data_IF_420612123804
#
_entry.id   IF_420612123804
#
_cell.length_a   1.000
_cell.length_b   1.000
_cell.length_c   1.000
_cell.angle_alpha   90.00
_cell.angle_beta   90.00
_cell.angle_gamma   90.00
#
_symmetry.space_group_name_H-M   'P 1'
#
loop_
_entity.id
_entity.type
_entity.pdbx_description
1 polymer ?
#
# COMPACT_ATOMS: atom_id res chain seq x y z
N UNK A 1 -8.77 -8.64 6.80
CA UNK A 1 -7.68 -8.70 6.87
C UNK A 1 -7.01 -7.95 7.42
N UNK A 2 -5.63 -7.91 7.80
CA UNK A 2 -4.58 -7.39 8.81
C UNK A 2 -3.44 -7.54 8.04
N UNK A 3 -2.46 -6.21 7.70
CA UNK A 3 -1.39 -6.22 7.20
C UNK A 3 -0.49 -5.65 7.93
N UNK A 4 0.70 -5.60 8.63
CA UNK A 4 1.54 -5.03 9.72
C UNK A 4 2.69 -4.92 8.85
N UNK A 5 3.18 -3.80 9.57
CA UNK A 5 4.96 -3.55 9.28
C UNK A 5 5.71 -3.93 10.23
N UNK A 6 6.70 -4.29 10.01
CA UNK A 6 7.66 -4.37 11.01
C UNK A 6 9.34 -4.43 10.15
N UNK A 7 10.80 -4.59 11.30
CA UNK A 7 12.19 -4.76 10.54
C UNK A 7 12.55 -6.01 10.97
N UNK A 8 13.69 -6.27 10.30
CA UNK A 8 14.53 -7.62 10.65
C UNK A 8 14.96 -8.03 12.33
N UNK A 9 15.48 -6.46 13.11
CA UNK A 9 16.11 -6.53 14.05
C UNK A 9 14.82 -6.55 15.22
N UNK A 10 13.43 -6.10 15.13
CA UNK A 10 12.45 -6.18 15.89
C UNK A 10 12.46 -7.82 15.86
N UNK A 11 12.20 -8.57 14.92
CA UNK A 11 12.14 -9.85 15.00
C UNK A 11 12.77 -10.74 15.51
N UNK A 12 14.25 -10.87 15.30
CA UNK A 12 15.06 -11.62 15.89
C UNK A 12 15.53 -11.33 17.70
N UNK A 13 15.08 -9.81 18.19
CA UNK A 13 14.91 -9.55 19.28
C UNK A 13 13.71 -9.36 20.00
N UNK A 14 12.86 -9.86 19.29
CA UNK A 14 11.74 -10.61 19.89
C UNK A 14 10.70 -9.04 20.20
N UNK A 15 11.48 -7.84 19.86
CA UNK A 15 10.66 -6.50 20.52
C UNK A 15 9.31 -6.31 19.71
N UNK A 16 8.88 -7.49 19.20
CA UNK A 16 7.23 -7.89 18.51
C UNK A 16 7.28 -8.94 18.50
N UNK A 17 6.22 -9.19 18.84
CA UNK A 17 5.06 -10.70 18.71
C UNK A 17 4.39 -10.53 17.68
N UNK A 18 4.63 -11.63 16.74
CA UNK A 18 3.86 -12.22 15.69
C UNK A 18 3.37 -13.30 16.32
N UNK A 19 1.80 -13.54 15.96
CA UNK A 19 0.83 -14.21 16.24
C UNK A 19 1.48 -15.67 15.69
N UNK A 20 1.00 -16.51 16.15
CA UNK A 20 1.85 -18.27 15.39
C UNK A 20 1.00 -18.58 14.71
N UNK A 21 -0.52 -18.02 14.03
CA UNK A 21 -0.97 -17.94 12.48
C UNK A 21 -0.20 -16.98 11.54
N UNK A 22 0.02 -16.23 11.80
CA UNK A 22 0.34 -14.96 10.65
C UNK A 22 1.89 -15.43 9.39
N UNK A 23 1.90 -15.04 8.68
CA UNK A 23 2.51 -15.00 7.53
C UNK A 23 3.76 -14.13 7.43
N UNK A 24 4.56 -14.17 7.16
CA UNK A 24 6.03 -13.14 7.92
C UNK A 24 6.41 -13.03 6.39
N UNK A 25 6.64 -11.92 5.26
CA UNK A 25 6.71 -11.97 4.29
C UNK A 25 8.27 -10.42 4.10
N UNK A 26 9.45 -10.92 3.64
CA UNK A 26 10.15 -9.79 3.25
C UNK A 26 10.21 -8.96 2.13
N UNK A 27 10.34 -7.73 2.05
CA UNK A 27 10.46 -7.14 0.76
C UNK A 27 12.17 -6.50 0.46
N UNK A 28 12.90 -7.84 0.15
CA UNK A 28 14.02 -7.31 -0.07
C UNK A 28 14.46 -7.32 -1.73
N UNK A 29 15.25 -6.45 -2.43
CA UNK A 29 15.30 -6.77 -3.27
C UNK A 29 16.59 -7.31 -3.55
N UNK A 30 17.86 -7.41 -2.89
CA UNK A 30 18.84 -8.56 -2.76
C UNK A 30 18.90 -9.28 -1.37
N UNK A 31 18.35 -10.18 -1.09
CA UNK A 31 18.11 -10.87 0.33
C UNK A 31 19.31 -11.52 0.56
N UNK A 32 19.94 -11.24 2.02
CA UNK A 32 20.97 -11.98 2.40
C UNK A 32 20.70 -13.58 2.75
N UNK A 33 21.08 -14.55 2.46
CA UNK A 33 20.66 -15.91 2.52
C UNK A 33 19.72 -15.96 3.77
N UNK A 34 20.36 -15.80 5.25
CA UNK A 34 19.98 -15.70 6.50
C UNK A 34 18.49 -15.18 6.66
N UNK A 35 17.99 -14.72 5.56
CA UNK A 35 16.53 -14.05 5.46
C UNK A 35 15.54 -15.61 5.74
N UNK A 36 15.60 -16.28 5.14
CA UNK A 36 14.88 -17.48 4.87
C UNK A 36 14.41 -18.11 6.67
N UNK A 37 15.41 -17.71 7.04
CA UNK A 37 15.45 -18.42 8.21
C UNK A 37 14.21 -17.75 9.34
N UNK A 38 14.52 -16.46 9.12
CA UNK A 38 13.37 -15.36 9.65
C UNK A 38 11.95 -15.27 9.12
N UNK A 39 11.52 -15.19 7.85
CA UNK A 39 10.61 -15.43 7.58
C UNK A 39 9.72 -16.07 6.13
N UNK A 40 8.72 -16.68 6.35
CA UNK A 40 8.23 -17.77 5.18
C UNK A 40 8.72 -17.37 3.64
N UNK A 41 8.69 -15.98 3.73
CA UNK A 41 9.25 -16.05 1.85
C UNK A 41 9.71 -14.33 1.84
N UNK A 42 10.76 -14.18 0.74
CA UNK A 42 10.91 -12.50 0.08
C UNK A 42 10.42 -12.99 -1.22
N UNK A 43 9.45 -11.44 -1.18
CA UNK A 43 8.58 -10.88 -2.55
C UNK A 43 9.73 -10.15 -3.03
N UNK A 44 10.78 -10.02 -3.83
CA UNK A 44 11.51 -8.91 -4.41
C UNK A 44 10.72 -8.28 -5.61
N UNK A 45 10.28 -9.06 -5.89
CA UNK A 45 8.86 -8.46 -7.00
C UNK A 45 8.16 -6.61 -6.37
N UNK A 46 7.66 -6.45 -5.19
CA UNK A 46 7.81 -5.63 -4.62
C UNK A 46 8.92 -4.91 -3.67
N UNK A 47 9.88 -4.92 -3.79
CA UNK A 47 11.31 -4.38 -3.43
C UNK A 47 11.51 -3.04 -4.66
N UNK A 48 12.07 -1.99 -3.87
CA UNK A 48 12.49 -0.93 -4.67
C UNK A 48 13.30 -1.68 -5.71
N UNK A 49 13.18 -1.04 -7.55
CA UNK A 49 14.25 -1.49 -8.47
C UNK A 49 15.36 -0.99 -8.43
N UNK A 50 15.99 -2.13 -8.99
CA UNK A 50 17.45 -1.65 -8.63
C UNK A 50 18.03 -0.13 -8.73
N UNK A 51 17.92 0.60 -10.11
CA UNK A 51 17.92 1.55 -10.62
C UNK A 51 17.65 2.89 -9.60
N UNK A 52 16.56 2.83 -8.80
CA UNK A 52 15.66 3.78 -7.73
C UNK A 52 16.53 3.53 -6.22
N UNK A 53 16.60 2.00 -5.96
CA UNK A 53 17.41 1.86 -4.89
C UNK A 53 18.63 2.33 -4.94
N UNK A 54 19.65 1.98 -5.61
CA UNK A 54 20.97 2.70 -6.17
C UNK A 54 21.16 3.68 -5.79
N UNK A 55 20.35 4.55 -6.67
CA UNK A 55 20.16 6.30 -6.57
C UNK A 55 19.87 6.86 -4.83
N UNK A 56 19.12 5.98 -4.47
CA UNK A 56 18.22 6.36 -2.97
C UNK A 56 19.61 6.22 -2.36
N UNK A 57 20.51 4.94 -2.12
CA UNK A 57 21.44 4.62 -1.30
C UNK A 57 23.21 6.07 -1.75
N UNK A 58 22.98 6.10 -3.07
CA UNK A 58 24.43 7.29 -3.57
C UNK A 58 23.98 8.76 -3.00
N UNK A 59 22.06 9.08 -3.03
CA UNK A 59 22.23 10.27 -1.94
C UNK A 59 22.53 10.47 -0.65
N UNK A 60 21.87 9.43 -0.20
CA UNK A 60 22.04 9.09 1.39
C UNK A 60 23.24 8.86 1.85
N UNK A 61 24.14 8.04 1.53
CA UNK A 61 25.96 8.31 1.50
C UNK A 61 26.41 9.62 1.63
N UNK A 62 25.96 10.21 0.29
CA UNK A 62 26.59 11.61 0.15
C UNK A 62 25.96 12.53 1.54
N UNK A 63 24.82 12.76 1.71
CA UNK A 63 23.86 13.57 2.88
C UNK A 63 24.98 13.15 4.20
N UNK A 64 25.16 11.90 4.35
CA UNK A 64 25.27 11.43 5.75
C UNK A 64 27.05 11.87 5.42
N UNK A 65 27.87 12.09 4.79
CA UNK A 65 29.45 12.36 4.27
C UNK A 65 28.76 13.72 4.77
N UNK A 66 28.51 14.47 4.36
CA UNK A 66 27.97 16.04 4.40
C UNK A 66 27.59 16.38 5.80
N UNK A 67 27.21 15.57 6.71
CA UNK A 67 27.00 15.82 8.11
C UNK A 67 25.40 16.63 8.21
N UNK A 68 24.34 15.57 7.00
CA UNK A 68 22.87 16.46 7.21
C UNK A 68 22.53 15.43 8.55
N UNK A 69 21.00 16.16 8.75
CA UNK A 69 20.58 15.39 10.30
C UNK A 69 20.02 14.31 10.23
N UNK A 70 19.20 14.23 8.73
CA UNK A 70 18.27 13.28 8.16
C UNK A 70 18.50 12.75 7.08
N UNK A 71 19.96 11.99 6.86
CA UNK A 71 20.21 11.58 5.14
C UNK A 71 19.12 11.00 4.83
N UNK A 72 18.26 9.91 5.53
CA UNK A 72 17.33 9.39 4.84
C UNK A 72 16.06 10.14 3.33
N UNK A 73 15.73 11.36 4.97
CA UNK A 73 14.71 12.15 3.97
C UNK A 73 15.56 13.05 3.16
N UNK A 74 16.61 13.52 2.80
CA UNK A 74 17.37 13.70 1.93
C UNK A 74 17.40 13.61 0.73
N UNK A 75 17.44 12.11 0.49
CA UNK A 75 17.68 11.15 -0.27
C UNK A 75 16.30 10.82 -0.95
N UNK A 76 15.31 10.25 0.03
CA UNK A 76 13.76 10.65 -0.24
C UNK A 76 13.35 11.18 -1.18
N UNK A 77 13.42 12.59 -0.59
CA UNK A 77 12.96 13.76 -1.35
C UNK A 77 13.92 13.74 -2.66
N UNK A 78 15.16 14.03 -2.40
CA UNK A 78 16.00 14.21 -3.90
C UNK A 78 15.68 12.93 -5.21
N UNK A 79 15.69 11.59 -4.68
CA UNK A 79 15.45 10.96 -5.98
C UNK A 79 14.03 10.69 -6.28
N UNK A 80 13.00 11.73 -5.49
CA UNK A 80 11.70 11.28 -5.43
C UNK A 80 11.07 10.44 -5.38
N UNK A 81 11.64 9.30 -4.39
CA UNK A 81 11.09 8.04 -4.07
C UNK A 81 10.16 7.21 -4.18
N UNK A 82 9.21 7.99 -3.23
CA UNK A 82 7.62 7.66 -3.20
C UNK A 82 6.96 7.82 -4.13
N UNK A 83 7.11 8.83 -5.33
CA UNK A 83 6.75 8.77 -6.55
C UNK A 83 6.85 7.94 -7.66
N UNK A 84 8.14 7.61 -7.92
CA UNK A 84 9.10 6.66 -8.83
C UNK A 84 8.59 4.85 -8.65
N UNK A 85 8.67 4.97 -7.04
CA UNK A 85 8.12 3.50 -6.18
C UNK A 85 6.62 2.84 -6.31
N UNK A 86 5.70 4.09 -6.44
CA UNK A 86 4.10 4.01 -6.40
C UNK A 86 3.54 3.62 -8.26
N UNK A 87 4.93 4.28 -8.98
CA UNK A 87 5.10 4.15 -10.38
C UNK A 87 5.23 2.61 -10.78
N UNK A 88 6.16 2.13 -10.30
CA UNK A 88 6.49 0.69 -10.09
C UNK A 88 5.65 0.04 -10.06
N UNK A 89 5.11 -0.03 -8.79
CA UNK A 89 4.07 -0.60 -7.92
C UNK A 89 2.85 -1.08 -9.00
N UNK A 90 2.58 0.49 -9.65
CA UNK A 90 1.43 0.22 -10.49
C UNK A 90 1.85 -0.72 -11.94
N UNK A 91 2.93 -1.11 -11.86
CA UNK A 91 3.35 -2.02 -13.33
C UNK A 91 2.96 -2.89 -13.07
N UNK A 92 2.03 -3.77 -14.19
CA UNK A 92 1.93 -5.40 -14.63
C UNK A 92 1.69 -6.44 -13.43
N UNK A 93 3.30 -6.38 -13.46
CA UNK A 93 3.66 -7.26 -12.71
C UNK A 93 3.71 -7.07 -11.05
N UNK A 94 4.34 -6.05 -10.53
CA UNK A 94 4.38 -5.87 -9.24
C UNK A 94 2.73 -5.97 -8.71
N UNK A 95 2.00 -5.41 -9.59
CA UNK A 95 0.44 -4.76 -9.68
C UNK A 95 -0.04 -6.70 -9.07
N UNK A 96 0.11 -7.74 -10.30
CA UNK A 96 -0.61 -8.71 -9.62
C UNK A 96 0.51 -9.40 -8.59
N UNK A 97 1.43 -9.27 -8.12
CA UNK A 97 1.79 -9.41 -6.95
C UNK A 97 1.34 -8.93 -5.81
N UNK A 98 1.07 -7.46 -5.90
CA UNK A 98 0.11 -6.45 -4.94
C UNK A 98 -1.11 -7.57 -4.54
N UNK A 99 -1.77 -8.15 -5.73
CA UNK A 99 -3.36 -8.50 -5.54
C UNK A 99 -2.92 -10.07 -4.55
N UNK A 100 -2.14 -10.69 -5.14
CA UNK A 100 -2.12 -12.12 -4.37
C UNK A 100 -1.47 -11.94 -2.81
N UNK A 101 -0.74 -10.91 -2.67
CA UNK A 101 -0.11 -10.53 -1.25
C UNK A 101 -1.73 -10.02 -0.64
N UNK A 102 -2.60 -8.93 -0.91
CA UNK A 102 -3.97 -8.78 -0.90
C UNK A 102 -4.85 -10.65 -0.42
N UNK A 103 -4.55 -11.04 -1.33
CA UNK A 103 -5.42 -12.58 -0.83
C UNK A 103 -4.65 -13.32 0.14
N UNK A 104 -3.43 -13.42 0.25
CA UNK A 104 -2.82 -13.97 1.58
C UNK A 104 -3.29 -13.34 3.05
N UNK A 105 -3.56 -11.96 2.78
CA UNK A 105 -3.64 -11.00 3.96
C UNK A 105 -5.02 -11.25 4.33
N UNK A 106 -6.58 -12.22 3.51
CA UNK A 106 -7.31 -12.17 3.50
C UNK A 106 -7.47 -13.55 4.31
N UNK A 107 -6.27 -14.67 3.85
CA UNK A 107 -6.45 -15.56 4.32
C UNK A 107 -6.16 -15.67 5.65
N UNK A 108 -4.78 -14.98 6.45
CA UNK A 108 -4.20 -14.96 7.58
C UNK A 108 -3.28 -14.00 7.70
N UNK A 109 -3.54 -13.44 9.18
CA UNK A 109 -2.72 -11.77 9.20
C UNK A 109 -1.19 -11.82 8.38
N UNK A 110 -1.10 -10.94 7.80
CA UNK A 110 0.66 -10.69 7.24
C UNK A 110 1.19 -9.69 7.85
N UNK A 111 2.66 -9.92 8.39
CA UNK A 111 3.67 -8.98 8.37
C UNK A 111 4.49 -8.87 7.28
N UNK A 112 4.70 -7.35 6.38
CA UNK A 112 5.82 -6.92 5.92
C UNK A 112 6.78 -6.58 6.47
N UNK A 113 8.34 -7.48 6.21
CA UNK A 113 9.63 -7.13 6.38
C UNK A 113 10.72 -6.38 5.58
N UNK A 114 11.50 -5.35 6.56
CA UNK A 114 12.75 -4.70 5.53
C UNK A 114 13.77 -4.97 6.58
N UNK A 115 15.03 -4.14 5.89
CA UNK A 115 16.32 -3.99 7.20
C UNK A 115 15.88 -2.76 7.77
N UNK A 116 15.20 -1.44 7.22
CA UNK A 116 15.38 -0.45 7.56
C UNK A 116 13.86 -0.68 9.37
N UNK A 117 14.95 0.36 10.38
CA UNK A 117 14.24 0.42 11.35
C UNK A 117 12.90 1.54 11.64
N UNK A 118 13.28 2.59 10.81
CA UNK A 118 12.44 3.59 10.59
C UNK A 118 11.58 3.46 9.24
N UNK A 119 10.09 3.65 9.73
CA UNK A 119 9.22 3.21 8.22
C UNK A 119 8.95 4.34 7.56
N UNK A 120 9.20 5.75 7.91
CA UNK A 120 9.09 7.04 7.64
C UNK A 120 9.29 7.61 5.85
N UNK A 121 10.71 6.37 5.86
CA UNK A 121 11.51 6.12 4.66
C UNK A 121 11.84 4.85 4.01
N UNK A 122 10.44 4.08 4.09
CA UNK A 122 10.86 2.87 4.00
C UNK A 122 9.61 2.48 3.43
N UNK A 123 9.94 1.65 2.23
CA UNK A 123 9.45 1.23 1.12
C UNK A 123 8.19 0.25 1.67
N UNK A 124 8.34 -0.48 2.56
CA UNK A 124 7.52 -0.96 2.96
C UNK A 124 6.39 -1.08 3.39
N UNK A 125 6.07 0.61 4.30
CA UNK A 125 5.02 1.53 3.84
C UNK A 125 4.17 1.49 2.89
N UNK A 126 4.82 2.05 2.03
CA UNK A 126 4.12 2.27 0.49
C UNK A 126 3.93 1.34 0.23
N UNK A 127 4.38 -0.33 0.42
CA UNK A 127 3.77 -1.62 -0.10
C UNK A 127 2.46 -2.10 0.84
N UNK A 128 2.22 -1.47 2.25
CA UNK A 128 1.16 -2.12 3.04
C UNK A 128 -0.07 -0.62 2.69
N UNK A 129 0.31 0.08 2.38
CA UNK A 129 -0.24 1.38 1.48
C UNK A 129 -1.37 0.68 0.80
N UNK A 130 -0.45 0.43 -0.16
CA UNK A 130 -1.03 -0.05 -1.90
C UNK A 130 -1.66 -0.96 -0.93
N UNK A 131 -1.37 -2.24 -0.98
CA UNK A 131 -2.00 -3.40 -0.06
C UNK A 131 -3.57 -2.98 0.30
N UNK A 132 -3.77 -2.32 1.18
CA UNK A 132 -4.49 -1.71 2.24
C UNK A 132 -5.45 -1.26 1.14
N UNK A 133 -4.66 0.01 0.21
CA UNK A 133 -5.80 0.36 -0.78
C UNK A 133 -6.32 -0.83 -1.70
N UNK A 134 -5.72 -1.43 -2.05
CA UNK A 134 -6.10 -2.59 -2.70
C UNK A 134 -7.16 -3.57 -2.05
N UNK A 135 -6.98 -3.86 -1.30
CA UNK A 135 -7.85 -4.34 -0.66
C UNK A 135 -8.89 -4.07 -0.25
N UNK A 136 -9.69 -2.59 -0.35
CA UNK A 136 -10.50 -1.27 -0.17
C UNK A 136 -11.13 -1.43 -1.33
N UNK A 137 -10.47 -1.49 -3.11
CA UNK A 137 -10.70 -1.42 -4.46
C UNK A 137 -10.89 -1.92 -4.83
N UNK A 138 -10.89 -3.44 -4.21
CA UNK A 138 -12.00 -4.77 -4.51
C UNK A 138 -13.19 -4.52 -4.25
N UNK A 139 -13.69 -2.91 -4.16
CA UNK A 139 -14.83 -2.90 -4.53
C UNK A 139 -14.94 -2.96 -5.73
N UNK A 140 -16.19 -4.03 -6.09
CA UNK A 140 -16.58 -4.19 -7.33
C UNK A 140 -16.42 -2.80 -8.89
N UNK A 141 -15.41 -4.09 -9.88
CA UNK A 141 -14.78 -3.07 -11.55
C UNK A 141 -16.33 -1.78 -11.23
N UNK A 142 -16.06 -1.10 -11.20
CA UNK A 142 -15.81 0.57 -11.40
C UNK A 142 -16.60 0.76 -13.19
N UNK A 143 -17.79 0.35 -13.59
CA UNK A 143 -17.79 0.23 -14.84
C UNK A 143 -18.11 1.61 -15.96
N UNK A 144 -18.33 2.77 -14.83
CA UNK A 144 -18.47 3.88 -15.35
C UNK A 144 -17.78 5.00 -14.78
N UNK A 145 -16.75 4.79 -14.27
CA UNK A 145 -15.88 6.01 -14.09
C UNK A 145 -16.10 7.45 -14.74
N UNK A 146 -16.78 7.28 -16.47
CA UNK A 146 -16.79 7.98 -16.95
C UNK A 146 -18.04 8.28 -17.22
N UNK A 147 -18.95 7.96 -16.74
CA UNK A 147 -20.78 7.84 -16.86
C UNK A 147 -21.33 7.82 -15.44
N UNK A 148 -22.58 8.65 -15.42
CA UNK A 148 -23.39 8.45 -14.04
C UNK A 148 -23.99 6.92 -14.05
N UNK A 149 -23.75 6.30 -12.99
CA UNK A 149 -25.18 5.12 -12.90
C UNK A 149 -26.32 5.77 -13.23
N UNK A 150 -27.10 4.94 -13.94
CA UNK A 150 -28.76 4.98 -14.10
C UNK A 150 -29.59 5.33 -12.75
N UNK A 151 -30.31 6.35 -13.12
CA UNK A 151 -31.65 6.76 -11.99
C UNK A 151 -32.07 5.26 -11.42
N UNK A 152 -31.88 5.27 -10.32
CA UNK A 152 -32.31 3.99 -8.68
C UNK A 152 -31.31 2.99 -8.69
N UNK A 153 -29.84 3.11 -9.35
CA UNK A 153 -29.20 1.97 -9.88
C UNK A 153 -27.66 2.02 -8.76
N UNK A 154 -27.97 3.50 -7.93
CA UNK A 154 -27.00 4.35 -6.88
C UNK A 154 -26.78 3.33 -5.77
N UNK A 155 -26.02 2.65 -5.30
CA UNK A 155 -25.41 2.62 -3.65
C UNK A 155 -24.75 3.09 -3.14
N UNK A 156 -25.18 3.88 -1.96
CA UNK A 156 -24.92 5.11 -1.72
C UNK A 156 -23.98 4.86 -0.35
N UNK A 157 -22.81 4.71 -0.08
CA UNK A 157 -21.52 4.38 1.07
C UNK A 157 -21.25 5.71 1.80
N UNK A 158 -21.01 5.85 3.08
CA UNK A 158 -20.33 6.82 3.87
C UNK A 158 -18.96 7.13 3.25
N UNK A 159 -18.14 8.58 2.86
CA UNK A 159 -17.19 9.20 2.65
C UNK A 159 -16.49 9.80 3.54
N UNK A 160 -15.20 9.05 3.41
CA UNK A 160 -14.03 9.10 4.10
C UNK A 160 -13.74 10.26 4.71
N UNK A 161 -13.74 10.94 3.94
CA UNK A 161 -13.92 12.80 4.61
C UNK A 161 -14.87 13.39 5.36
N UNK A 162 -16.12 12.50 6.08
CA UNK A 162 -17.29 13.28 6.92
C UNK A 162 -17.85 12.32 7.63
N UNK A 163 -18.30 12.05 8.42
CA UNK A 163 -19.73 11.07 8.95
C UNK A 163 -21.33 11.10 8.01
N UNK A 164 -21.06 12.37 7.92
CA UNK A 164 -22.57 12.51 6.77
C UNK A 164 -22.62 12.99 5.48
N UNK A 165 -21.39 12.69 4.87
CA UNK A 165 -21.29 12.60 3.37
C UNK A 165 -21.68 11.49 2.55
N UNK A 166 -22.04 10.94 1.82
CA UNK A 166 -22.23 9.75 1.23
C UNK A 166 -22.19 9.91 -0.24
N UNK A 167 -21.56 9.16 -1.16
CA UNK A 167 -20.97 8.75 -2.60
C UNK A 167 -21.68 7.79 -2.74
N UNK A 168 -21.63 7.71 -4.10
CA UNK A 168 -22.23 6.26 -4.99
C UNK A 168 -20.86 5.34 -4.97
N UNK A 169 -20.84 4.28 -4.61
CA UNK A 169 -20.28 2.88 -4.48
C UNK A 169 -19.36 2.55 -6.14
N UNK A 170 -20.47 2.83 -7.32
CA UNK A 170 -20.40 2.82 -8.58
C UNK A 170 -19.80 3.92 -9.78
N UNK A 171 -20.54 4.69 -9.38
CA UNK A 171 -19.99 5.69 -9.95
C UNK A 171 -19.17 7.08 -9.33
N UNK A 172 -19.11 6.80 -8.33
CA UNK A 172 -17.99 8.41 -6.86
C UNK A 172 -18.54 9.59 -7.43
N UNK A 173 -20.09 9.79 -7.92
CA UNK A 173 -20.56 10.68 -7.49
C UNK A 173 -21.30 11.00 -5.93
N UNK A 174 -21.62 12.55 -5.66
CA UNK A 174 -21.80 12.46 -4.43
C UNK A 174 -23.46 11.97 -4.23
N UNK A 175 -24.11 11.97 -3.25
CA UNK A 175 -25.43 11.92 -3.13
C UNK A 175 -25.84 13.03 -3.09
N UNK A 176 -25.65 14.13 -3.11
CA UNK A 176 -25.87 15.69 -3.60
C UNK A 176 -26.01 15.88 -4.87
N UNK A 177 -24.86 15.59 -5.49
CA UNK A 177 -24.46 15.62 -7.05
C UNK A 177 -25.45 14.33 -7.75
N UNK A 178 -25.93 13.32 -7.01
CA UNK A 178 -26.55 12.44 -7.31
C UNK A 178 -28.22 12.95 -7.62
N UNK A 179 -28.99 13.25 -6.44
CA UNK A 179 -30.24 13.80 -6.24
C UNK A 179 -30.95 15.37 -6.86
N UNK A 180 -29.65 16.24 -6.58
CA UNK A 180 -29.55 17.56 -7.32
C UNK A 180 -29.32 17.77 -8.43
N UNK A 181 -28.05 17.09 -9.11
CA UNK A 181 -28.04 17.98 -10.51
C UNK A 181 -28.01 16.84 -11.69
N UNK A 182 -28.47 15.38 -10.98
CA UNK A 182 -28.60 14.39 -12.16
C UNK A 182 -30.14 14.20 -11.81
N UNK A 183 -30.76 14.77 -10.90
CA UNK A 183 -31.81 14.17 -10.69
C UNK A 183 -32.47 12.16 -10.36
N UNK A 184 -31.28 11.81 -9.99
CA UNK A 184 -31.57 9.95 -9.51
C UNK A 184 -31.83 10.61 -8.72
N UNK A 185 -33.09 8.93 -8.35
CA UNK A 185 -33.49 8.95 -6.99
C UNK A 185 -32.15 7.51 -6.65
N UNK A 186 -32.17 7.72 -5.54
CA UNK A 186 -31.55 6.31 -4.69
C UNK A 186 -32.70 5.58 -4.58
N UNK A 187 -32.35 4.01 -4.96
CA UNK A 187 -32.96 3.15 -4.75
C UNK A 187 -32.62 2.35 -3.09
N UNK A 188 -33.62 2.64 -2.17
CA UNK A 188 -33.44 2.39 -0.90
C UNK A 188 -33.65 0.62 -1.08
N UNK A 189 -33.02 -0.10 -1.11
CA UNK A 189 -33.43 -1.76 -0.77
C UNK A 189 -33.33 -1.43 1.02
N UNK A 190 -34.18 -2.45 0.88
CA UNK A 190 -34.74 -2.91 2.86
C UNK A 190 -34.01 -3.99 2.83
#
# INVERSE_FOLDING_TARGET
MSIQTTYFSALTHEKVKVTGDARLFSLVRQPADWISDVVDRNISALAPPDELLEAYKKVESAARDAGEAEPQAVAWRSVRFEERFREHLSKPGPRQVLKTLVEDARAAPVWLVCYEADDSYCHRRLVAEEARYLAREELPTRPHLNDACSTGNHTLIADRKGRHTKSCLWCGLSAQTICDYLGHHGGEKA
#
